data_IF_450132937332
#
_entry.id   IF_450132937332
#
_cell.length_a   1.000
_cell.length_b   1.000
_cell.length_c   1.000
_cell.angle_alpha   90.00
_cell.angle_beta   90.00
_cell.angle_gamma   90.00
#
_symmetry.space_group_name_H-M   'P 1'
#
loop_
_entity.id
_entity.type
_entity.pdbx_description
1 polymer ?
#
# COMPACT_ATOMS: atom_id res chain seq x y z
N UNK A 1 -8.91 -18.42 4.84
CA UNK A 1 -9.41 -17.60 3.46
C UNK A 1 -10.40 -16.76 4.15
N UNK A 2 -10.07 -15.30 3.81
CA UNK A 2 -11.59 -14.80 4.26
C UNK A 2 -11.69 -13.99 5.22
N UNK A 3 -10.35 -14.34 6.28
CA UNK A 3 -9.96 -13.13 7.59
C UNK A 3 -10.03 -11.59 7.05
N UNK A 4 -10.35 -10.48 7.53
CA UNK A 4 -9.61 -8.87 7.59
C UNK A 4 -8.96 -8.58 7.80
N UNK A 5 -8.42 -9.73 8.67
CA UNK A 5 -6.83 -8.91 8.65
C UNK A 5 -6.08 -10.70 8.76
N UNK A 6 -4.62 -10.56 8.31
CA UNK A 6 -3.58 -11.73 8.12
C UNK A 6 -3.22 -11.61 9.69
N UNK A 7 -2.70 -13.07 10.16
CA UNK A 7 -1.98 -13.31 11.00
C UNK A 7 -1.04 -13.79 11.01
N UNK A 8 -0.11 -14.14 12.18
CA UNK A 8 1.32 -14.85 11.90
C UNK A 8 1.66 -15.55 12.94
N UNK A 9 2.49 -16.45 12.77
CA UNK A 9 2.84 -17.51 14.01
C UNK A 9 3.09 -16.47 15.53
N UNK A 10 2.48 -17.09 16.30
CA UNK A 10 2.47 -16.88 17.67
C UNK A 10 1.52 -17.46 18.39
N UNK A 11 1.16 -16.76 19.63
CA UNK A 11 -0.60 -17.25 20.15
C UNK A 11 -1.15 -16.00 21.18
N UNK A 12 -2.40 -16.01 21.50
CA UNK A 12 -3.00 -15.47 22.86
C UNK A 12 -3.03 -16.11 23.72
N UNK A 13 -3.17 -15.21 25.21
CA UNK A 13 -3.63 -15.79 26.35
C UNK A 13 -4.95 -15.60 26.30
N UNK A 14 -5.90 -16.75 27.01
CA UNK A 14 -7.24 -16.72 27.54
C UNK A 14 -6.76 -16.17 29.22
N UNK A 15 -7.47 -15.36 29.49
CA UNK A 15 -7.95 -15.11 31.60
C UNK A 15 -8.84 -15.70 31.68
N UNK A 16 -8.75 -15.97 32.85
CA UNK A 16 -10.44 -16.60 33.66
C UNK A 16 -10.68 -16.26 35.06
N UNK A 17 -11.39 -15.87 35.34
CA UNK A 17 -11.74 -14.97 36.20
C UNK A 17 -12.75 -15.32 37.12
N UNK A 18 -12.97 -15.18 38.39
CA UNK A 18 -13.62 -15.98 39.35
C UNK A 18 -15.46 -14.71 39.55
N UNK A 19 -16.46 -15.40 40.21
CA UNK A 19 -17.17 -14.54 40.51
C UNK A 19 -16.98 -12.69 41.63
N UNK A 20 -15.69 -12.81 42.21
CA UNK A 20 -14.84 -12.11 42.97
C UNK A 20 -13.87 -10.80 42.15
N UNK A 21 -13.80 -11.40 40.18
CA UNK A 21 -13.14 -10.68 39.83
C UNK A 21 -11.60 -11.67 39.92
N UNK A 22 -11.62 -12.21 40.59
CA UNK A 22 -9.58 -12.81 40.76
C UNK A 22 -9.54 -13.88 39.75
N UNK A 23 -8.20 -13.05 39.05
CA UNK A 23 -7.85 -14.52 38.25
C UNK A 23 -7.51 -15.54 38.47
N UNK A 24 -7.84 -16.66 38.23
CA UNK A 24 -7.85 -18.18 38.42
C UNK A 24 -7.24 -18.95 37.68
N UNK A 25 -7.25 -18.49 36.20
CA UNK A 25 -6.39 -19.42 34.91
C UNK A 25 -5.98 -18.30 34.07
N UNK A 26 -4.75 -18.95 33.49
CA UNK A 26 -4.12 -17.80 32.42
C UNK A 26 -3.77 -19.18 31.30
N UNK A 27 -4.81 -19.35 30.58
CA UNK A 27 -4.48 -20.31 29.56
C UNK A 27 -3.49 -19.86 27.65
N UNK A 28 -2.49 -20.24 27.65
CA UNK A 28 -2.02 -19.45 26.13
C UNK A 28 -2.35 -20.84 24.94
N UNK A 29 -2.93 -19.88 24.33
CA UNK A 29 -3.60 -20.71 22.74
C UNK A 29 -2.55 -20.62 21.66
N UNK A 30 -1.83 -21.31 21.24
CA UNK A 30 -0.59 -21.15 20.35
C UNK A 30 -1.42 -20.94 18.99
N UNK A 31 -0.84 -20.60 17.92
CA UNK A 31 -0.76 -20.18 16.70
C UNK A 31 -0.06 -20.24 15.46
N UNK A 32 -0.38 -21.42 15.08
CA UNK A 32 0.44 -21.48 13.59
C UNK A 32 0.05 -21.26 12.58
N UNK A 33 0.31 -19.98 11.96
CA UNK A 33 -0.28 -19.47 10.15
C UNK A 33 0.42 -19.98 9.16
N UNK A 34 1.58 -20.95 9.55
CA UNK A 34 2.53 -21.36 8.28
C UNK A 34 1.98 -21.96 7.10
N UNK A 35 1.64 -22.24 6.14
CA UNK A 35 1.42 -22.96 5.04
C UNK A 35 2.08 -24.35 5.08
N UNK A 36 3.45 -24.08 5.54
CA UNK A 36 4.09 -25.40 5.07
C UNK A 36 3.83 -26.77 6.00
N UNK A 37 2.63 -27.09 6.74
CA UNK A 37 2.29 -27.36 8.00
C UNK A 37 0.88 -27.67 8.08
N UNK A 38 0.61 -28.04 9.81
CA UNK A 38 -1.18 -28.25 9.79
C UNK A 38 -1.07 -26.52 10.17
N UNK A 39 -1.70 -25.95 9.36
CA UNK A 39 -2.16 -24.54 9.62
C UNK A 39 -3.05 -24.35 10.68
N UNK A 40 -3.21 -24.04 11.78
CA UNK A 40 -3.88 -23.48 12.96
C UNK A 40 -5.37 -23.18 12.53
N UNK A 41 -6.38 -24.13 12.39
CA UNK A 41 -7.35 -24.26 12.15
C UNK A 41 -8.68 -23.30 13.20
N UNK A 42 -9.76 -22.96 13.08
CA UNK A 42 -10.75 -22.10 14.06
C UNK A 42 -10.91 -23.48 14.97
N UNK A 43 -11.05 -24.89 14.18
CA UNK A 43 -11.64 -25.87 14.94
C UNK A 43 -10.43 -26.41 16.13
N UNK A 44 -9.31 -26.40 15.86
CA UNK A 44 -7.75 -26.48 16.36
C UNK A 44 -8.24 -25.40 17.39
N UNK A 45 -8.45 -24.28 17.30
CA UNK A 45 -8.14 -22.98 18.59
C UNK A 45 -9.29 -23.53 19.43
N UNK A 46 -10.83 -23.84 18.65
CA UNK A 46 -11.64 -24.51 19.51
C UNK A 46 -11.45 -25.70 20.69
N UNK A 47 -10.45 -26.45 20.02
CA UNK A 47 -10.35 -27.81 21.02
C UNK A 47 -9.22 -27.03 21.86
N UNK A 48 -8.53 -26.54 21.01
CA UNK A 48 -7.57 -26.07 22.46
C UNK A 48 -7.98 -25.11 23.57
N UNK A 49 -8.97 -24.35 23.37
CA UNK A 49 -9.51 -24.15 24.43
C UNK A 49 -10.38 -24.77 25.05
N UNK A 50 -11.11 -25.55 24.88
CA UNK A 50 -11.52 -26.33 25.43
C UNK A 50 -11.35 -27.61 26.47
N UNK A 51 -9.90 -27.76 25.84
CA UNK A 51 -8.91 -29.02 26.37
C UNK A 51 -8.06 -28.40 27.62
N UNK A 52 -7.91 -27.03 27.34
CA UNK A 52 -7.00 -26.41 28.57
C UNK A 52 -7.62 -25.45 28.95
N UNK A 53 -9.12 -25.04 29.08
CA UNK A 53 -9.67 -24.34 30.06
C UNK A 53 -10.84 -24.80 30.86
N UNK A 54 -10.96 -24.32 32.01
CA UNK A 54 -11.73 -24.95 32.54
C UNK A 54 -13.07 -23.90 32.98
N UNK A 55 -14.27 -23.68 32.87
CA UNK A 55 -15.14 -22.49 33.42
C UNK A 55 -16.00 -21.54 31.59
N UNK A 56 -14.94 -21.90 30.76
CA UNK A 56 -15.20 -21.34 29.68
C UNK A 56 -15.51 -22.46 28.28
N UNK A 57 -16.40 -22.48 27.46
CA UNK A 57 -16.78 -23.47 26.52
C UNK A 57 -16.59 -22.80 24.91
N UNK A 58 -15.84 -22.96 24.26
CA UNK A 58 -15.57 -22.53 22.93
C UNK A 58 -16.25 -23.48 22.25
N UNK A 59 -17.25 -22.57 20.61
CA UNK A 59 -17.98 -23.47 19.89
C UNK A 59 -17.89 -22.45 18.64
N UNK A 60 -17.84 -23.39 17.39
CA UNK A 60 -18.36 -22.69 15.89
C UNK A 60 -19.93 -22.28 16.01
N UNK A 61 -20.20 -21.35 15.84
CA UNK A 61 -21.44 -21.07 15.96
C UNK A 61 -21.91 -21.39 13.95
N UNK A 62 -23.14 -21.11 13.19
CA UNK A 62 -23.88 -21.91 11.89
C UNK A 62 -22.90 -20.82 10.94
N UNK A 63 -22.42 -19.63 11.16
CA UNK A 63 -22.24 -18.84 10.57
C UNK A 63 -20.69 -18.43 10.46
N UNK A 64 -19.81 -19.73 11.13
CA UNK A 64 -18.41 -20.02 11.08
C UNK A 64 -17.76 -19.26 12.22
N UNK A 65 -18.31 -18.54 12.89
CA UNK A 65 -17.99 -17.45 13.74
C UNK A 65 -17.42 -17.96 15.09
N UNK A 66 -16.28 -18.02 15.93
CA UNK A 66 -15.55 -18.76 16.99
C UNK A 66 -17.07 -17.66 18.35
N UNK A 67 -17.21 -18.88 19.01
CA UNK A 67 -18.28 -18.05 20.52
C UNK A 67 -17.84 -18.84 21.59
N UNK A 68 -17.41 -17.99 22.50
CA UNK A 68 -17.31 -18.42 23.77
C UNK A 68 -18.19 -18.08 24.85
N UNK A 69 -18.65 -19.17 25.86
CA UNK A 69 -19.41 -19.18 26.86
C UNK A 69 -18.83 -19.42 27.93
N UNK A 70 -19.05 -18.17 28.85
CA UNK A 70 -18.50 -18.58 30.55
C UNK A 70 -19.71 -19.77 30.92
N UNK A 71 -19.19 -20.16 31.88
CA UNK A 71 -19.80 -20.92 33.35
C UNK A 71 -20.64 -19.86 34.15
N UNK A 72 -21.67 -20.10 34.93
CA UNK A 72 -21.64 -19.49 35.72
C UNK A 72 -21.21 -18.74 37.00
N UNK A 73 -20.45 -17.50 36.85
CA UNK A 73 -19.70 -17.08 38.12
C UNK A 73 -18.46 -16.93 37.47
N UNK A 74 -18.21 -17.21 35.98
CA UNK A 74 -16.80 -17.06 35.15
C UNK A 74 -17.03 -15.95 34.71
N UNK A 75 -16.07 -15.21 34.54
CA UNK A 75 -15.52 -14.40 32.90
C UNK A 75 -14.25 -14.68 32.76
N UNK A 76 -14.26 -14.34 31.36
CA UNK A 76 -12.70 -14.03 30.41
C UNK A 76 -12.40 -13.22 30.07
N UNK A 77 -11.32 -12.49 29.45
CA UNK A 77 -10.56 -11.31 28.97
C UNK A 77 -9.63 -12.39 28.03
N UNK A 78 -9.07 -11.65 27.32
CA UNK A 78 -8.17 -11.99 26.56
C UNK A 78 -6.77 -10.77 26.53
N UNK A 79 -5.01 -11.24 26.68
CA UNK A 79 -4.46 -10.71 26.42
C UNK A 79 -3.22 -11.38 25.57
N UNK A 80 -1.79 -10.53 25.35
CA UNK A 80 -0.64 -10.96 24.59
C UNK A 80 -0.90 -11.54 23.47
N UNK A 81 -1.93 -11.53 22.43
CA UNK A 81 -2.19 -11.54 21.14
C UNK A 81 -0.71 -11.18 20.57
N UNK A 82 -0.19 -11.88 19.86
CA UNK A 82 1.35 -11.64 19.63
C UNK A 82 0.98 -12.13 18.19
N UNK A 83 0.02 -13.26 18.06
CA UNK A 83 -0.22 -13.73 16.67
C UNK A 83 -1.13 -12.70 15.39
N UNK A 84 -1.87 -11.67 16.25
CA UNK A 84 -3.04 -10.63 15.62
C UNK A 84 -4.44 -11.81 15.30
N UNK A 85 -4.49 -13.25 15.59
CA UNK A 85 -5.75 -13.90 15.15
C UNK A 85 -7.06 -13.38 16.03
N UNK A 86 -6.65 -12.91 16.95
CA UNK A 86 -7.98 -11.95 17.44
C UNK A 86 -8.19 -11.46 17.09
N UNK A 87 -7.54 -10.39 16.44
CA UNK A 87 -8.14 -9.23 15.35
C UNK A 87 -8.78 -10.01 14.35
N UNK A 88 -7.82 -10.88 13.78
CA UNK A 88 -8.23 -11.34 12.17
C UNK A 88 -9.83 -12.23 12.79
N UNK A 89 -10.20 -12.78 13.36
CA UNK A 89 -11.62 -12.99 14.21
C UNK A 89 -12.78 -12.22 14.44
N UNK A 90 -12.18 -10.70 14.53
CA UNK A 90 -13.08 -9.93 14.84
C UNK A 90 -12.97 -9.50 16.17
N UNK A 91 -12.79 -10.20 16.90
CA UNK A 91 -12.18 -9.63 18.19
C UNK A 91 -11.58 -8.97 19.02
N UNK A 92 -11.83 -8.11 20.04
CA UNK A 92 -11.08 -7.28 20.51
C UNK A 92 -10.96 -6.24 19.38
N UNK A 93 -11.01 -6.02 18.40
CA UNK A 93 -10.52 -5.24 16.98
C UNK A 93 -11.34 -3.86 17.76
N UNK A 94 -10.96 -2.90 17.86
CA UNK A 94 -11.24 -1.44 17.49
C UNK A 94 -11.49 -0.86 16.08
N UNK A 95 -10.57 -1.74 15.29
CA UNK A 95 -11.22 -1.50 13.74
C UNK A 95 -11.62 -2.50 13.06
N UNK A 96 -12.23 -2.04 12.00
CA UNK A 96 -12.58 -3.13 11.00
C UNK A 96 -12.26 -2.49 9.47
N UNK A 97 -12.41 -3.77 8.21
CA UNK A 97 -11.64 -3.36 7.12
C UNK A 97 -10.36 -3.93 6.97
N UNK A 98 -9.91 -3.99 5.26
CA UNK A 98 -8.84 -4.82 5.15
C UNK A 98 -7.77 -3.99 4.38
N UNK A 99 -7.87 -2.82 4.45
CA UNK A 99 -7.22 -1.55 3.97
C UNK A 99 -7.68 -0.23 3.58
N UNK A 100 -6.26 0.43 3.79
CA UNK A 100 -6.52 2.15 4.06
C UNK A 100 -7.75 2.71 3.19
N UNK A 101 -8.11 2.26 2.30
CA UNK A 101 -9.18 2.21 1.60
C UNK A 101 -10.99 1.97 2.75
N UNK A 102 -10.92 0.85 3.14
CA UNK A 102 -11.90 0.32 3.98
C UNK A 102 -11.88 0.10 5.52
N UNK A 103 -10.66 0.82 6.42
CA UNK A 103 -10.52 0.47 7.38
C UNK A 103 -11.96 1.42 8.06
N UNK A 104 -12.22 1.39 8.88
CA UNK A 104 -13.02 2.07 10.03
C UNK A 104 -13.41 1.26 11.18
N UNK A 105 -13.87 2.52 12.26
CA UNK A 105 -14.04 2.21 13.47
C UNK A 105 -15.45 0.81 13.80
N UNK A 106 -15.09 0.34 14.45
CA UNK A 106 -15.64 -0.89 14.85
C UNK A 106 -17.60 -0.43 14.89
N UNK A 107 -18.21 -1.43 14.62
CA UNK A 107 -20.15 -0.28 14.85
C UNK A 107 -20.49 -0.78 16.40
N UNK A 108 -19.98 -2.28 16.42
CA UNK A 108 -20.15 -2.38 17.71
C UNK A 108 -19.78 -1.41 18.72
N UNK A 109 -18.47 -0.99 18.20
CA UNK A 109 -17.75 0.32 19.58
C UNK A 109 -18.71 2.05 18.94
N UNK A 110 -18.94 2.31 17.88
CA UNK A 110 -19.81 3.17 17.37
C UNK A 110 -21.45 3.11 17.88
N UNK A 111 -22.15 1.60 17.99
CA UNK A 111 -23.61 1.53 18.97
C UNK A 111 -22.99 1.26 20.40
N UNK A 112 -22.29 1.32 21.04
CA UNK A 112 -21.66 1.55 22.35
C UNK A 112 -20.19 1.86 22.93
N UNK A 113 -20.45 2.72 22.82
CA UNK A 113 -18.87 3.47 23.16
C UNK A 113 -18.33 2.69 24.47
N UNK A 114 -18.80 2.22 25.95
CA UNK A 114 -18.91 1.61 26.64
C UNK A 114 -18.46 0.70 26.79
N UNK A 115 -18.09 -0.49 25.50
CA UNK A 115 -17.25 -1.36 24.93
C UNK A 115 -15.86 -1.04 24.92
N UNK A 116 -15.27 0.06 25.22
CA UNK A 116 -14.08 0.06 25.41
C UNK A 116 -13.54 0.71 26.50
N UNK A 117 -12.53 -0.30 26.91
CA UNK A 117 -12.07 -0.73 28.09
C UNK A 117 -11.03 0.49 28.38
N UNK A 118 -11.43 1.45 29.34
CA UNK A 118 -10.45 2.30 30.06
C UNK A 118 -9.19 1.48 30.98
N UNK A 119 -9.57 0.51 31.40
CA UNK A 119 -8.22 -0.15 31.74
C UNK A 119 -7.52 -1.80 31.18
N UNK A 120 -6.56 -1.89 31.44
CA UNK A 120 -5.63 -2.63 31.27
C UNK A 120 -5.27 -3.89 32.06
N UNK A 121 -4.60 -5.27 31.71
CA UNK A 121 -4.41 -6.00 32.50
C UNK A 121 -2.93 -5.66 32.40
N UNK A 122 -2.08 -6.24 33.53
CA UNK A 122 -0.42 -6.06 33.24
C UNK A 122 -0.04 -7.27 34.11
N UNK A 123 0.46 -8.35 32.96
CA UNK A 123 0.83 -9.08 34.27
C UNK A 123 2.26 -8.77 34.83
N UNK A 124 3.09 -7.76 34.66
CA UNK A 124 4.06 -7.43 35.40
C UNK A 124 3.92 -6.97 36.77
N UNK A 125 3.22 -6.13 36.96
CA UNK A 125 2.84 -5.36 37.72
C UNK A 125 2.19 -7.01 38.87
N UNK A 126 3.43 -7.09 40.21
CA UNK A 126 2.73 -7.97 41.14
C UNK A 126 1.75 -7.99 42.16
N UNK A 127 0.64 -8.79 41.73
CA UNK A 127 -0.51 -8.86 42.23
C UNK A 127 -1.39 -7.29 42.75
N UNK A 128 -1.42 -6.64 41.84
CA UNK A 128 -2.11 -5.46 41.46
C UNK A 128 -3.73 -6.01 42.19
N UNK A 129 -4.38 -6.48 42.48
CA UNK A 129 -5.96 -7.24 42.84
C UNK A 129 -7.01 -5.99 42.60
N UNK A 130 -6.52 -4.71 41.84
CA UNK A 130 -7.13 -3.79 41.43
C UNK A 130 -7.20 -3.57 39.80
N UNK A 131 -7.16 -5.02 38.92
CA UNK A 131 -7.31 -4.85 37.45
C UNK A 131 -8.01 -4.20 36.76
N UNK A 132 -9.22 -4.56 37.50
CA UNK A 132 -10.98 -4.75 37.26
C UNK A 132 -10.90 -3.29 38.39
N UNK A 133 -10.37 -2.56 38.75
CA UNK A 133 -11.34 -1.24 40.21
C UNK A 133 -11.64 -0.86 39.32
N UNK A 134 -12.44 -0.19 39.79
CA UNK A 134 -13.06 1.46 38.94
C UNK A 134 -12.56 2.06 39.77
N UNK A 135 -12.04 3.18 38.53
CA UNK A 135 -11.01 4.27 37.93
C UNK A 135 -9.93 3.64 37.94
N UNK A 136 -9.46 2.66 37.17
CA UNK A 136 -8.58 1.93 36.45
C UNK A 136 -8.35 2.87 35.26
N UNK A 137 -7.36 3.57 34.47
CA UNK A 137 -7.27 4.42 33.21
C UNK A 137 -5.89 3.88 32.34
N UNK A 138 -5.44 2.74 32.68
CA UNK A 138 -3.89 2.32 31.80
C UNK A 138 -4.42 2.04 30.63
N UNK A 139 -5.60 1.42 30.39
CA UNK A 139 -5.79 1.50 28.87
C UNK A 139 -6.14 2.62 28.05
N UNK A 140 -6.82 3.44 28.53
CA UNK A 140 -6.92 4.68 27.64
C UNK A 140 -5.54 5.36 27.63
N UNK A 141 -4.41 5.83 28.99
CA UNK A 141 -3.55 6.08 28.90
C UNK A 141 -2.66 5.55 27.88
N UNK A 142 -2.51 4.09 28.11
CA UNK A 142 -1.50 3.46 26.74
C UNK A 142 -1.88 3.84 24.93
N UNK A 143 -3.42 3.84 25.20
CA UNK A 143 -4.12 4.16 23.57
C UNK A 143 -3.80 5.72 23.54
N UNK A 144 -3.12 6.74 24.46
CA UNK A 144 -3.35 8.24 24.23
C UNK A 144 -1.86 8.24 23.82
N UNK A 145 -0.70 7.16 24.98
CA UNK A 145 0.33 7.49 24.57
C UNK A 145 1.31 7.00 23.22
N UNK A 146 0.11 6.02 22.45
CA UNK A 146 0.33 5.41 20.75
C UNK A 146 0.39 6.74 20.12
N UNK A 147 -0.12 7.84 20.29
CA UNK A 147 0.18 8.84 19.46
C UNK A 147 2.08 9.38 18.93
N UNK A 148 2.56 9.40 20.21
CA UNK A 148 3.78 9.92 20.85
C UNK A 148 5.13 8.81 20.64
N UNK A 149 4.42 7.65 20.44
CA UNK A 149 5.00 6.42 20.53
C UNK A 149 5.66 6.05 19.57
N UNK A 150 7.12 5.79 19.49
CA UNK A 150 7.71 5.52 18.19
C UNK A 150 7.14 3.83 17.85
N UNK A 151 6.14 3.28 17.26
CA UNK A 151 5.90 2.19 16.81
C UNK A 151 5.92 1.48 15.19
N UNK A 152 6.75 2.55 14.71
CA UNK A 152 7.15 2.05 13.24
C UNK A 152 8.38 2.08 12.98
N UNK A 153 8.35 2.09 11.69
CA UNK A 153 9.83 1.58 10.67
C UNK A 153 11.00 0.53 12.57
N UNK A 154 10.72 0.01 12.86
CA UNK A 154 11.73 -0.69 14.12
C UNK A 154 11.90 0.20 15.42
N UNK A 155 10.64 0.67 15.14
CA UNK A 155 10.50 1.45 16.52
C UNK A 155 11.25 2.56 17.09
N UNK A 156 11.67 3.47 15.55
CA UNK A 156 12.26 5.15 15.42
C UNK A 156 10.79 5.67 14.91
N UNK A 157 10.05 5.69 14.70
CA UNK A 157 8.70 6.84 14.52
C UNK A 157 7.91 6.42 14.39
N UNK A 158 7.31 7.23 14.78
CA UNK A 158 5.70 7.69 15.38
C UNK A 158 4.70 8.03 13.98
N UNK A 159 3.23 7.92 14.02
CA UNK A 159 2.62 7.36 13.13
C UNK A 159 2.59 9.14 12.48
N UNK A 160 2.85 9.65 13.17
CA UNK A 160 2.93 11.46 11.98
C UNK A 160 4.38 11.60 11.25
N UNK A 161 5.40 11.36 12.41
CA UNK A 161 6.70 11.04 11.83
C UNK A 161 6.54 10.07 10.37
N UNK A 162 6.04 9.06 10.57
CA UNK A 162 6.11 8.59 9.41
C UNK A 162 4.90 8.70 8.07
N UNK A 163 4.24 9.20 8.29
CA UNK A 163 3.45 10.00 7.86
C UNK A 163 3.88 11.06 6.91
N UNK A 164 4.33 12.30 7.63
CA UNK A 164 4.96 13.04 7.18
C UNK A 164 6.39 12.54 6.12
N UNK A 165 7.68 11.21 6.80
CA UNK A 165 8.72 11.05 5.52
C UNK A 165 7.89 10.78 4.50
N UNK A 166 6.52 9.90 4.29
CA UNK A 166 5.56 9.54 3.48
C UNK A 166 5.49 10.62 2.07
N UNK A 167 5.12 11.46 2.85
CA UNK A 167 4.18 12.89 1.97
C UNK A 167 5.74 13.36 1.46
N UNK A 168 6.62 13.49 2.50
CA UNK A 168 8.23 13.92 1.97
C UNK A 168 9.01 13.32 0.70
N UNK A 169 8.52 12.09 0.76
CA UNK A 169 9.13 11.38 -0.35
C UNK A 169 8.72 11.06 -1.44
N UNK A 170 6.91 10.99 -1.24
CA UNK A 170 6.69 11.27 -2.51
C UNK A 170 6.75 12.80 -3.58
N UNK A 171 7.18 13.73 -2.77
CA UNK A 171 6.91 15.38 -3.22
C UNK A 171 9.00 14.87 -3.52
N UNK A 172 9.64 14.02 -2.89
CA UNK A 172 10.98 14.34 -3.69
C UNK A 172 11.01 13.22 -5.12
N UNK A 173 9.80 12.36 -5.04
CA UNK A 173 9.68 11.73 -6.43
C UNK A 173 9.39 12.15 -7.14
N UNK A 174 8.35 13.22 -6.83
CA UNK A 174 7.37 14.17 -7.74
C UNK A 174 8.40 15.15 -8.21
N UNK A 175 9.01 15.61 -7.86
CA UNK A 175 10.73 16.98 -7.87
C UNK A 175 11.27 15.87 -9.54
N UNK A 176 11.68 14.64 -8.49
CA UNK A 176 12.89 14.19 -9.52
C UNK A 176 11.95 13.69 -11.07
N UNK A 177 10.95 13.04 -11.07
CA UNK A 177 9.91 12.96 -12.15
C UNK A 177 9.86 14.45 -13.30
N UNK A 178 9.62 15.15 -12.51
CA UNK A 178 9.35 16.51 -13.20
C UNK A 178 10.47 17.09 -13.83
N UNK A 179 12.00 17.02 -13.24
CA UNK A 179 13.44 17.14 -13.38
C UNK A 179 13.59 16.36 -14.89
N UNK A 180 13.54 15.09 -14.55
CA UNK A 180 13.84 13.92 -15.43
C UNK A 180 12.70 14.32 -16.93
N UNK A 181 11.62 14.13 -16.54
CA UNK A 181 10.83 15.16 -18.12
C UNK A 181 11.62 16.37 -19.12
N UNK A 182 11.98 16.90 -18.01
CA UNK A 182 12.26 18.28 -18.45
C UNK A 182 13.77 17.80 -19.20
N UNK A 183 14.53 17.19 -19.23
CA UNK A 183 15.70 16.83 -19.74
C UNK A 183 15.30 16.19 -20.76
N UNK A 184 14.67 14.69 -20.89
CA UNK A 184 13.98 14.31 -21.73
C UNK A 184 13.30 15.52 -23.25
N UNK A 185 12.64 16.43 -22.42
CA UNK A 185 11.98 17.35 -23.27
C UNK A 185 13.23 17.90 -24.56
N UNK A 186 14.01 18.33 -23.40
CA UNK A 186 15.52 18.93 -23.85
C UNK A 186 16.09 18.34 -24.87
N UNK A 187 16.80 16.85 -24.42
CA UNK A 187 17.11 16.22 -26.01
C UNK A 187 16.34 15.85 -26.82
N UNK A 188 15.26 15.58 -27.14
CA UNK A 188 14.06 15.71 -27.79
C UNK A 188 14.09 16.95 -28.82
N UNK A 189 14.25 18.24 -27.72
CA UNK A 189 14.18 19.20 -28.83
C UNK A 189 15.83 19.20 -29.71
N UNK A 190 17.18 18.69 -29.10
CA UNK A 190 18.17 18.61 -29.67
C UNK A 190 18.30 17.42 -30.55
N UNK A 191 17.75 16.50 -30.74
CA UNK A 191 17.42 15.77 -31.56
C UNK A 191 16.36 16.33 -32.72
N UNK A 192 15.73 16.95 -32.58
CA UNK A 192 14.88 17.81 -33.58
C UNK A 192 15.95 18.81 -34.23
N UNK A 193 16.50 19.10 -33.33
CA UNK A 193 17.15 20.13 -34.12
C UNK A 193 18.38 19.93 -35.09
N UNK A 194 18.99 18.92 -34.53
CA UNK A 194 20.00 17.64 -35.50
C UNK A 194 19.86 17.13 -36.99
N UNK A 195 18.61 16.63 -36.86
CA UNK A 195 17.77 16.10 -37.62
C UNK A 195 17.70 17.00 -38.62
N UNK A 196 16.85 18.21 -38.43
CA UNK A 196 16.73 19.91 -39.50
C UNK A 196 18.08 20.06 -39.96
N UNK A 197 18.91 20.04 -39.32
CA UNK A 197 20.15 20.50 -39.69
C UNK A 197 21.21 19.17 -40.75
N UNK A 198 20.64 17.75 -40.82
CA UNK A 198 21.17 16.74 -41.60
C UNK A 198 20.19 16.73 -42.78
N UNK A 199 18.51 16.55 -42.45
CA UNK A 199 17.73 16.29 -43.63
C UNK A 199 16.95 17.79 -43.80
N UNK A 200 16.74 18.64 -43.13
CA UNK A 200 16.21 20.27 -43.19
C UNK A 200 16.42 20.50 -44.60
N UNK A 201 15.66 20.93 -45.62
CA UNK A 201 15.31 21.85 -46.61
C UNK A 201 16.24 23.11 -46.34
N UNK A 202 16.74 23.26 -47.30
CA UNK A 202 17.53 25.07 -47.12
C UNK A 202 16.90 25.53 -48.19
N UNK A 203 15.48 26.34 -47.74
CA UNK A 203 14.55 26.87 -49.13
C UNK A 203 15.65 27.81 -50.43
N UNK A 204 16.84 28.33 -49.42
CA UNK A 204 17.65 28.83 -50.24
C UNK A 204 18.57 28.73 -51.06
N UNK A 205 19.07 27.44 -50.57
CA UNK A 205 19.70 26.42 -51.78
C UNK A 205 18.77 25.96 -52.57
N UNK A 206 18.01 25.01 -52.40
CA UNK A 206 16.76 24.65 -53.06
C UNK A 206 15.96 26.01 -54.51
N UNK A 207 16.13 27.06 -53.87
CA UNK A 207 15.09 28.44 -54.65
C UNK A 207 16.99 29.03 -55.76
N UNK A 208 18.22 28.31 -54.86
CA UNK A 208 19.30 28.50 -55.85
C UNK A 208 19.76 27.68 -56.94
N UNK A 209 19.12 26.32 -56.78
CA UNK A 209 19.49 25.20 -57.09
C UNK A 209 18.57 25.37 -58.50
N UNK A 210 16.87 25.65 -58.29
CA UNK A 210 16.11 25.98 -59.16
C UNK A 210 16.20 26.98 -60.03
N UNK A 211 17.15 28.00 -59.69
CA UNK A 211 17.79 29.36 -60.80
C UNK A 211 18.94 28.81 -62.07
N UNK A 212 19.53 27.71 -61.24
CA UNK A 212 20.39 27.17 -61.77
C UNK A 212 19.86 26.45 -62.96
N UNK A 213 19.00 25.47 -62.34
CA UNK A 213 18.13 24.30 -63.63
C UNK A 213 17.22 24.85 -64.20
N UNK A 214 16.56 26.67 -63.82
CA UNK A 214 15.62 27.13 -65.15
C UNK A 214 16.98 27.84 -66.33
N UNK A 215 18.28 28.43 -65.86
CA UNK A 215 19.09 29.13 -66.84
C UNK A 215 19.81 27.77 -67.63
N UNK A 216 20.03 26.42 -66.91
CA UNK A 216 20.43 25.82 -67.86
C UNK A 216 19.59 25.34 -69.09
N UNK A 217 18.00 25.32 -68.20
CA UNK A 217 17.19 24.99 -69.13
C UNK A 217 16.74 25.67 -70.45
N UNK A 218 17.34 27.17 -70.19
CA UNK A 218 16.91 28.32 -71.23
C UNK A 218 18.34 28.58 -72.10
N UNK A 219 19.66 27.86 -71.51
CA UNK A 219 20.70 27.80 -72.38
C UNK A 219 20.37 26.85 -73.33
N UNK A 220 19.91 25.52 -72.79
CA UNK A 220 19.85 24.01 -73.67
C UNK A 220 18.47 24.98 -74.81
N UNK A 221 17.31 25.40 -74.29
CA UNK A 221 16.69 26.14 -75.16
C UNK A 221 17.39 26.40 -76.46
N UNK A 222 17.87 27.57 -76.00
CA UNK A 222 18.76 28.01 -77.49
C UNK A 222 20.05 27.54 -77.91
N UNK A 223 20.50 26.69 -77.39
CA UNK A 223 21.84 25.87 -78.54
C UNK A 223 20.49 24.74 -79.36
N UNK A 224 19.16 24.64 -79.09
CA UNK A 224 18.58 23.83 -79.94
C UNK A 224 17.99 24.35 -80.80
N UNK A 225 17.91 26.16 -80.81
CA UNK A 225 17.06 26.67 -81.82
C UNK A 225 18.50 27.28 -82.70
N UNK A 226 19.60 27.40 -81.99
CA UNK A 226 20.56 27.81 -82.90
C UNK A 226 21.04 26.51 -83.86
N UNK A 227 21.02 25.47 -83.65
CA UNK A 227 20.86 24.16 -84.23
C UNK A 227 20.10 23.92 -85.19
N UNK A 228 18.78 24.36 -84.90
CA UNK A 228 17.67 24.85 -86.21
C UNK A 228 18.35 25.43 -87.15
N UNK A 229 18.27 26.58 -86.64
CA UNK A 229 18.94 28.03 -87.50
C UNK A 229 20.20 27.06 -88.57
N UNK A 230 21.04 26.79 -87.84
CA UNK A 230 22.21 25.87 -89.15
C UNK A 230 21.73 25.10 -90.04
N UNK A 231 20.97 24.03 -89.45
CA UNK A 231 20.21 22.78 -90.22
C UNK A 231 19.77 23.77 -91.57
N UNK A 232 18.30 24.78 -90.99
CA UNK A 232 17.43 25.27 -92.09
C UNK A 232 19.13 26.11 -92.96
N UNK A 233 19.59 26.94 -92.56
CA UNK A 233 20.30 27.26 -93.33
C UNK A 233 21.47 26.05 -94.47
N UNK A 234 21.56 25.71 -93.77
CA UNK A 234 22.69 24.15 -94.16
C UNK A 234 21.74 23.90 -95.49
N UNK A 235 20.37 23.13 -95.39
CA UNK A 235 19.77 22.63 -96.48
C UNK A 235 19.05 23.88 -97.46
N UNK A 236 19.03 25.44 -97.19
CA UNK A 236 18.81 26.16 -97.99
C UNK A 236 19.95 26.72 -98.87
N UNK A 237 21.91 26.39 -98.67
CA UNK A 237 22.64 26.31 -99.38
C UNK A 237 22.98 25.19 -100.26
N UNK A 238 22.13 23.77 -99.99
CA UNK A 238 22.34 22.40 -100.80
C UNK A 238 21.22 23.03 -101.90
N UNK A 239 19.91 23.54 -101.94
CA UNK A 239 19.29 24.00 -102.76
C UNK A 239 19.49 24.70 -103.81
#
# INVERSE_FOLDING_TARGET
>A
EGLPFSFEDGSFNLLIFDSDEALIETVTIPVDASTAGAETTLDDIVSAINTNTSGVTASVNANGALTLTPDPGVSFSFDDDTSGVLTALGMNGFFTGDSAASIQVSQHLLDNSLLISSGGYHPDEALDTDMLAPGNNSAALAMADLRTEAILSGNTENMNQHFESTIVRVGINARFNLETLAVEEAFVTDFQNRRQEVSGVNLDEEVTALIQYQRAFEASARIVSTVDIMLNTLINMAR
#
